data_IF_923804458730
#
_entry.id   IF_923804458730
#
_cell.length_a   1.000
_cell.length_b   1.000
_cell.length_c   1.000
_cell.angle_alpha   90.00
_cell.angle_beta   90.00
_cell.angle_gamma   90.00
#
_symmetry.space_group_name_H-M   'P 1'
#
loop_
_entity.id
_entity.type
_entity.pdbx_description
1 polymer ?
#
# COMPACT_ATOMS: atom_id res chain seq x y z
N UNK A 1 3.30 5.50 13.55
CA UNK A 1 1.98 6.72 13.88
C UNK A 1 2.33 8.34 13.49
N UNK A 2 2.08 8.56 12.83
CA UNK A 2 2.36 10.12 12.54
C UNK A 2 1.66 11.25 13.48
N UNK A 3 2.36 11.96 14.63
CA UNK A 3 2.57 12.59 15.00
C UNK A 3 1.58 14.38 14.12
N UNK A 4 0.52 15.20 14.64
CA UNK A 4 0.50 16.26 14.30
C UNK A 4 -0.33 15.89 12.90
N UNK A 5 -1.34 16.66 13.02
CA UNK A 5 -2.43 17.09 11.69
C UNK A 5 -2.26 17.52 10.74
N UNK A 6 -0.93 18.65 10.47
CA UNK A 6 -0.66 19.23 9.42
C UNK A 6 0.37 18.18 9.04
N UNK A 7 1.64 17.48 9.54
CA UNK A 7 1.97 16.41 8.88
C UNK A 7 1.57 15.25 8.36
N UNK A 8 0.27 14.48 8.94
CA UNK A 8 -0.82 13.52 8.51
C UNK A 8 -1.31 13.96 7.32
N UNK A 9 -2.06 15.31 7.41
CA UNK A 9 -2.43 15.97 5.79
C UNK A 9 -1.87 16.07 4.54
N UNK A 10 -0.12 16.31 4.92
CA UNK A 10 0.71 16.57 3.89
C UNK A 10 1.17 14.89 3.62
N UNK A 11 1.39 14.18 4.55
CA UNK A 11 1.79 12.52 4.02
C UNK A 11 0.67 11.85 3.16
N UNK A 12 -0.90 12.25 3.58
CA UNK A 12 -1.68 12.02 2.90
C UNK A 12 -1.87 12.35 1.36
N UNK A 13 -1.89 13.82 1.63
CA UNK A 13 -1.69 14.50 0.17
C UNK A 13 -0.59 13.82 -0.57
N UNK A 14 0.55 13.44 -0.51
CA UNK A 14 1.21 13.34 -1.34
C UNK A 14 1.58 11.83 -1.58
N UNK A 15 0.53 11.04 -0.52
CA UNK A 15 0.88 9.58 -0.94
C UNK A 15 -0.13 9.52 -2.34
N UNK A 16 -1.90 10.21 -2.01
CA UNK A 16 -2.62 10.10 -2.71
C UNK A 16 -2.33 10.66 -4.33
N UNK A 17 -1.29 11.63 -4.47
CA UNK A 17 -0.70 12.34 -5.99
C UNK A 17 0.34 11.24 -6.24
N UNK A 18 0.82 10.23 -5.54
CA UNK A 18 1.73 9.72 -5.58
C UNK A 18 1.16 8.54 -6.33
N UNK A 19 -0.13 8.04 -5.91
CA UNK A 19 -1.46 7.00 -6.23
C UNK A 19 -1.79 7.43 -7.57
N UNK A 20 -2.41 9.01 -7.85
CA UNK A 20 -2.49 9.12 -8.95
C UNK A 20 -1.86 8.91 -10.49
N UNK A 21 -0.92 9.57 -9.98
CA UNK A 21 0.41 9.28 -11.16
C UNK A 21 0.83 7.57 -11.37
N UNK A 22 0.67 6.73 -10.54
CA UNK A 22 1.33 5.28 -10.54
C UNK A 22 0.04 4.87 -11.19
N UNK A 23 -1.14 4.89 -10.59
CA UNK A 23 -2.01 4.40 -11.02
C UNK A 23 -2.75 4.28 -12.58
N UNK A 24 -2.88 5.94 -12.83
CA UNK A 24 -3.64 6.54 -14.20
C UNK A 24 -2.25 5.65 -15.00
N UNK A 25 -1.58 4.85 -14.91
CA UNK A 25 -0.92 3.86 -16.07
C UNK A 25 -1.40 2.65 -16.30
N UNK A 26 -2.52 2.63 -15.91
CA UNK A 26 -2.82 1.06 -16.02
C UNK A 26 -4.46 1.12 -16.81
N UNK A 27 -5.43 2.47 -16.12
CA UNK A 27 -6.60 2.93 -16.87
C UNK A 27 -6.80 4.06 -16.04
N UNK A 28 -7.58 4.96 -16.87
CA UNK A 28 -8.30 5.90 -16.63
C UNK A 28 -9.53 5.56 -16.05
N UNK A 29 -9.76 4.26 -16.05
CA UNK A 29 -10.91 3.87 -15.37
C UNK A 29 -10.76 3.83 -13.92
N UNK A 30 -9.63 3.80 -13.13
CA UNK A 30 -8.97 3.78 -11.99
C UNK A 30 -9.42 5.06 -11.40
N UNK A 31 -10.13 4.98 -10.14
CA UNK A 31 -10.54 5.77 -9.25
C UNK A 31 -10.10 5.68 -8.37
N UNK A 32 -9.60 6.80 -7.33
CA UNK A 32 -8.53 7.23 -6.61
C UNK A 32 -9.52 8.61 -5.58
N UNK A 33 -10.07 7.95 -4.67
CA UNK A 33 -10.70 9.08 -3.54
C UNK A 33 -9.75 8.88 -2.46
N UNK A 34 -10.03 10.46 -2.03
CA UNK A 34 -8.87 10.76 -0.29
C UNK A 34 -10.45 11.09 0.38
N UNK A 35 -10.28 10.60 2.06
CA UNK A 35 -10.75 10.50 2.56
C UNK A 35 -10.20 11.22 3.96
N UNK A 36 -10.52 11.37 5.24
CA UNK A 36 -9.76 11.53 6.19
C UNK A 36 -8.91 10.36 7.30
N UNK A 37 -9.08 9.47 6.74
CA UNK A 37 -8.42 8.65 7.66
C UNK A 37 -8.21 7.20 6.74
N UNK A 38 -8.42 7.45 5.06
CA UNK A 38 -8.21 6.39 4.52
C UNK A 38 -8.00 6.98 3.02
N UNK A 39 -7.30 6.49 1.84
CA UNK A 39 -7.72 6.70 0.39
C UNK A 39 -8.06 5.14 -0.30
N UNK A 40 -9.55 5.42 -1.01
CA UNK A 40 -10.24 4.12 -1.78
C UNK A 40 -9.90 4.59 -2.99
N UNK A 41 -9.40 3.00 -3.05
CA UNK A 41 -8.96 2.75 -5.35
C UNK A 41 -10.04 1.56 -5.60
N UNK A 42 -10.73 2.51 -6.33
CA UNK A 42 -11.72 1.79 -6.96
C UNK A 42 -11.43 1.18 -8.64
N UNK A 43 -11.14 -0.01 -8.90
CA UNK A 43 -10.60 -0.56 -9.87
C UNK A 43 -11.32 -1.53 -10.73
N UNK A 44 -11.21 -1.68 -12.07
CA UNK A 44 -11.82 -2.77 -12.84
C UNK A 44 -11.24 -4.31 -12.58
N UNK A 45 -12.22 -5.11 -12.75
CA UNK A 45 -11.74 -6.79 -12.06
C UNK A 45 -10.26 -7.03 -13.08
N UNK A 46 -10.20 -6.29 -13.78
CA UNK A 46 -8.58 -7.06 -14.63
C UNK A 46 -7.31 -6.67 -14.35
N UNK A 47 -7.43 -5.55 -13.77
CA UNK A 47 -6.50 -4.74 -12.95
C UNK A 47 -6.18 -4.77 -11.68
N UNK A 48 -6.69 -5.67 -10.75
CA UNK A 48 -7.46 -5.90 -9.31
C UNK A 48 -5.90 -6.14 -8.74
N UNK A 49 -5.41 -7.03 -9.53
CA UNK A 49 -4.17 -8.14 -9.21
C UNK A 49 -2.83 -7.05 -9.08
N UNK A 50 -2.65 -6.00 -10.18
CA UNK A 50 -1.79 -5.22 -10.62
C UNK A 50 -1.62 -4.50 -9.40
N UNK A 51 -2.60 -3.26 -9.54
CA UNK A 51 -2.96 -2.13 -8.98
C UNK A 51 -2.96 -2.94 -7.25
N UNK A 52 -3.30 -4.07 -6.61
CA UNK A 52 -3.09 -4.38 -5.19
C UNK A 52 -1.75 -4.93 -4.99
N UNK A 53 -0.76 -5.00 -6.25
CA UNK A 53 0.96 -5.75 -5.84
C UNK A 53 1.46 -4.23 -6.16
N UNK A 54 1.38 -3.21 -6.57
CA UNK A 54 1.30 -1.65 -6.71
C UNK A 54 0.93 -1.24 -5.33
N UNK A 55 0.17 -1.24 -4.58
CA UNK A 55 -0.39 -0.31 -3.64
C UNK A 55 0.33 -1.44 -2.24
N UNK A 56 0.72 -2.61 -2.46
CA UNK A 56 1.44 -3.11 -1.75
C UNK A 56 3.27 -2.86 -1.83
N UNK A 57 3.48 -2.53 -2.87
CA UNK A 57 4.80 -1.92 -3.22
C UNK A 57 4.79 -0.63 -2.39
N UNK A 58 3.93 0.10 -2.82
CA UNK A 58 4.40 1.20 -2.38
C UNK A 58 4.41 1.74 -0.85
N UNK A 59 5.43 2.44 -0.84
CA UNK A 59 5.94 3.09 0.74
C UNK A 59 5.13 4.15 0.74
N UNK A 60 4.56 4.20 2.69
CA UNK A 60 3.60 5.15 2.97
C UNK A 60 2.61 4.35 3.44
N UNK A 61 1.77 3.41 2.65
CA UNK A 61 0.96 2.24 3.06
C UNK A 61 0.98 1.37 3.73
N UNK A 62 0.22 1.39 5.13
CA UNK A 62 0.45 0.79 5.93
C UNK A 62 -0.11 -0.89 6.05
N UNK A 63 -1.23 -0.61 5.32
CA UNK A 63 -2.42 -1.97 5.05
C UNK A 63 -3.02 -1.46 3.87
N UNK A 64 -3.52 -2.56 3.14
CA UNK A 64 -4.41 -2.60 1.87
C UNK A 64 -5.75 -3.59 2.63
N UNK A 65 -6.93 -2.72 2.72
CA UNK A 65 -8.23 -3.58 2.68
C UNK A 65 -8.67 -3.65 1.56
N UNK A 66 -8.85 -5.00 0.66
CA UNK A 66 -9.98 -5.27 -0.26
C UNK A 66 -11.48 -5.25 0.24
N UNK A 67 -12.00 -5.01 -0.60
CA UNK A 67 -13.70 -4.53 0.08
C UNK A 67 -14.33 -4.92 -1.29
N UNK A 68 -15.58 -5.25 -1.01
CA UNK A 68 -16.80 -5.71 -2.10
C UNK A 68 -17.57 -4.36 -1.76
N UNK A 69 -18.05 -3.55 -2.85
CA UNK A 69 -18.45 -2.46 -2.63
C UNK A 69 -20.02 -1.92 -2.93
N UNK A 70 -21.27 -1.88 -2.35
CA UNK A 70 -22.82 -2.13 -2.56
C UNK A 70 -22.92 -0.70 -2.56
N UNK A 71 -23.62 0.18 -3.88
CA UNK A 71 -23.86 1.58 -2.94
C UNK A 71 -25.58 1.24 -2.66
N UNK A 72 -25.98 2.06 -2.65
CA UNK A 72 -27.91 1.85 -2.23
C UNK A 72 -27.99 1.46 -1.10
N UNK A 73 -27.47 1.27 -0.01
CA UNK A 73 -27.55 0.48 1.18
C UNK A 73 -27.89 1.64 2.22
N UNK A 74 -29.53 1.35 2.23
CA UNK A 74 -30.14 2.84 3.15
C UNK A 74 -30.38 2.26 4.72
N UNK A 75 -31.24 1.11 4.44
CA UNK A 75 -31.47 0.56 5.59
C UNK A 75 -30.88 -0.44 6.12
N UNK A 76 -31.13 -0.76 7.76
CA UNK A 76 -30.39 -2.16 8.36
C UNK A 76 -30.78 -3.53 7.33
N UNK A 77 -32.31 -3.61 7.30
CA UNK A 77 -32.61 -4.58 6.47
C UNK A 77 -31.43 -4.56 5.48
N UNK A 78 -31.87 -3.75 4.35
CA UNK A 78 -30.52 -4.33 3.13
C UNK A 78 -29.50 -4.45 3.25
N UNK A 79 -28.94 -4.22 4.31
CA UNK A 79 -27.64 -4.50 4.91
C UNK A 79 -27.55 -5.67 5.33
N UNK A 80 -28.36 -6.37 6.26
CA UNK A 80 -27.92 -7.52 6.87
C UNK A 80 -28.31 -8.42 5.89
N UNK A 81 -29.44 -8.17 4.63
CA UNK A 81 -29.70 -9.21 4.05
C UNK A 81 -28.29 -9.40 3.16
N UNK A 82 -27.58 -8.25 2.40
CA UNK A 82 -26.81 -7.98 1.50
C UNK A 82 -25.06 -8.69 2.28
N UNK A 83 -25.33 -8.22 3.34
CA UNK A 83 -23.72 -8.95 4.30
C UNK A 83 -24.19 -10.52 4.30
N UNK A 84 -25.17 -10.84 4.99
CA UNK A 84 -25.37 -12.40 4.84
C UNK A 84 -25.04 -13.00 3.93
N UNK A 85 -25.63 -12.91 2.29
CA UNK A 85 -25.58 -12.83 1.21
C UNK A 85 -24.27 -13.44 0.85
N UNK A 86 -23.35 -12.55 1.19
CA UNK A 86 -21.49 -12.43 0.43
C UNK A 86 -20.62 -12.93 1.61
N UNK A 87 -21.34 -13.51 2.99
CA UNK A 87 -20.24 -13.60 3.96
C UNK A 87 -20.93 -14.89 4.64
N UNK A 88 -22.22 -15.15 4.07
CA UNK A 88 -22.81 -16.53 5.21
C UNK A 88 -21.21 -17.89 5.20
N UNK A 89 -21.33 -18.07 3.81
CA UNK A 89 -20.16 -19.44 3.89
C UNK A 89 -18.71 -19.18 4.66
N UNK A 90 -18.06 -18.08 4.84
CA UNK A 90 -17.09 -18.13 6.27
C UNK A 90 -17.24 -18.16 7.37
N UNK A 91 -19.06 -17.86 7.85
CA UNK A 91 -19.17 -18.61 9.45
C UNK A 91 -19.38 -19.92 9.60
N UNK A 92 -19.54 -20.49 8.49
CA UNK A 92 -19.97 -21.92 8.52
C UNK A 92 -19.47 -23.14 9.25
N UNK A 93 -19.91 -23.15 10.41
CA UNK A 93 -19.43 -24.21 11.45
C UNK A 93 -17.63 -23.32 11.74
N UNK A 94 -18.15 -22.04 12.18
CA UNK A 94 -17.01 -21.35 12.86
C UNK A 94 -17.74 -20.24 13.85
N UNK A 95 -17.23 -19.71 14.66
CA UNK A 95 -17.76 -18.18 16.00
C UNK A 95 -17.02 -17.68 15.05
N UNK A 96 -18.12 -16.32 15.40
CA UNK A 96 -17.92 -15.48 14.41
C UNK A 96 -18.32 -13.93 15.10
N UNK A 97 -18.09 -12.72 14.70
CA UNK A 97 -18.31 -11.45 14.95
C UNK A 97 -18.14 -10.31 13.85
N UNK A 98 -19.36 -9.70 13.98
CA UNK A 98 -19.50 -8.49 13.34
C UNK A 98 -18.73 -7.40 13.51
N UNK A 99 -18.31 -6.61 13.01
CA UNK A 99 -17.06 -5.30 12.93
C UNK A 99 -17.46 -4.33 12.24
N UNK A 100 -18.06 -3.22 12.50
CA UNK A 100 -18.60 -1.95 11.73
C UNK A 100 -18.10 -0.65 11.75
N UNK A 101 -17.50 -0.10 10.68
CA UNK A 101 -17.24 1.12 11.07
C UNK A 101 -18.11 2.20 9.88
N UNK A 102 -18.93 3.09 10.71
CA UNK A 102 -19.75 4.44 9.99
C UNK A 102 -18.86 5.58 9.62
N UNK A 103 -19.40 6.32 8.12
CA UNK A 103 -18.68 7.68 8.18
C UNK A 103 -20.08 8.27 7.81
N UNK A 104 -20.34 9.43 7.89
CA UNK A 104 -21.32 9.74 7.54
C UNK A 104 -22.37 9.60 8.78
N UNK A 105 -23.70 10.66 8.10
CA UNK A 105 -25.32 10.43 9.20
C UNK A 105 -25.79 9.41 8.73
N UNK A 106 -26.35 9.11 9.95
CA UNK A 106 -27.20 8.14 9.64
C UNK A 106 -27.90 8.03 11.27
N UNK A 107 -29.27 7.58 11.25
CA UNK A 107 -29.70 7.27 12.68
C UNK A 107 -29.92 6.27 13.37
N UNK A 108 -29.07 5.20 12.74
CA UNK A 108 -28.28 3.86 13.98
C UNK A 108 -27.00 5.05 14.20
N UNK A 109 -26.61 3.91 15.42
CA UNK A 109 -25.07 3.45 15.87
C UNK A 109 -24.64 2.41 14.98
N UNK A 110 -23.20 2.12 14.95
CA UNK A 110 -22.34 1.07 14.55
C UNK A 110 -22.77 0.15 15.82
N UNK A 111 -22.88 0.16 16.38
CA UNK A 111 -23.30 -0.99 17.72
C UNK A 111 -24.36 -2.01 17.17
N UNK A 112 -25.84 -1.13 16.92
CA UNK A 112 -27.32 -1.59 16.16
C UNK A 112 -26.56 -2.36 15.17
N UNK A 113 -25.61 -1.29 14.19
CA UNK A 113 -25.76 -2.14 12.80
C UNK A 113 -24.78 -3.47 13.14
N UNK A 114 -23.82 -3.70 13.96
CA UNK A 114 -23.41 -4.97 14.35
C UNK A 114 -24.43 -5.60 14.87
N UNK A 115 -25.04 -5.70 15.91
CA UNK A 115 -26.48 -6.22 16.34
C UNK A 115 -27.76 -6.52 15.24
N UNK A 116 -27.61 -6.03 14.97
CA UNK A 116 -28.69 -6.16 13.52
C UNK A 116 -28.24 -7.49 12.66
N UNK A 117 -27.04 -6.94 12.24
CA UNK A 117 -26.38 -7.96 10.98
C UNK A 117 -26.05 -9.77 11.65
N UNK A 118 -25.25 -9.20 12.76
CA UNK A 118 -24.78 -10.38 13.37
C UNK A 118 -25.72 -11.56 13.91
N UNK A 119 -26.98 -10.51 14.49
CA UNK A 119 -28.48 -11.20 14.90
C UNK A 119 -28.64 -11.90 13.36
N UNK A 120 -29.29 -11.55 12.52
CA UNK A 120 -29.67 -11.89 11.34
C UNK A 120 -28.41 -13.10 10.60
N UNK A 121 -27.54 -13.28 10.73
CA UNK A 121 -26.82 -14.00 10.60
C UNK A 121 -27.16 -15.52 11.30
N UNK A 122 -26.73 -14.84 12.82
CA UNK A 122 -26.90 -16.31 13.70
C UNK A 122 -28.50 -16.96 13.65
N UNK A 123 -29.61 -16.40 13.20
CA UNK A 123 -30.73 -16.64 12.97
C UNK A 123 -30.91 -17.65 11.80
N UNK A 124 -30.09 -17.00 10.57
CA UNK A 124 -30.23 -17.51 9.54
C UNK A 124 -29.25 -18.27 9.08
N UNK A 125 -28.41 -18.82 9.09
CA UNK A 125 -27.03 -19.73 8.39
C UNK A 125 -26.30 -20.07 9.41
N UNK A 126 -25.85 -21.57 9.19
CA UNK A 126 -25.57 -22.37 10.13
C UNK A 126 -24.07 -21.69 10.51
N UNK A 127 -23.80 -21.55 11.90
CA UNK A 127 -22.32 -21.15 12.73
C UNK A 127 -22.37 -21.87 14.01
N UNK A 128 -21.12 -21.75 14.30
CA UNK A 128 -20.86 -22.07 16.16
C UNK A 128 -21.46 -21.00 17.09
N UNK A 129 -22.35 -20.35 16.57
CA UNK A 129 -22.55 -18.83 17.34
C UNK A 129 -21.94 -17.50 17.41
N UNK A 130 -21.63 -16.29 18.24
CA UNK A 130 -21.37 -15.10 18.07
C UNK A 130 -20.32 -14.97 19.25
N UNK A 131 -18.95 -14.63 19.23
CA UNK A 131 -17.91 -15.06 20.28
C UNK A 131 -17.18 -13.22 19.73
N UNK A 132 -17.59 -12.75 20.79
CA UNK A 132 -17.36 -11.06 21.16
C UNK A 132 -15.65 -10.88 21.49
N UNK A 133 -15.28 -11.96 22.15
CA UNK A 133 -13.53 -12.21 22.17
C UNK A 133 -12.85 -12.91 21.58
N UNK A 134 -13.13 -13.98 20.99
CA UNK A 134 -11.95 -14.82 20.44
C UNK A 134 -12.63 -15.43 19.45
N UNK A 135 -13.25 -14.73 18.48
CA UNK A 135 -14.06 -15.35 17.00
C UNK A 135 -13.38 -15.69 16.14
N UNK A 136 -13.54 -17.07 15.76
CA UNK A 136 -12.46 -17.97 14.50
C UNK A 136 -12.84 -16.74 13.11
N UNK A 137 -14.28 -16.10 13.14
CA UNK A 137 -13.94 -15.24 11.77
C UNK A 137 -14.58 -13.91 12.00
N UNK A 138 -13.74 -12.93 11.82
CA UNK A 138 -14.56 -11.26 11.75
C UNK A 138 -15.16 -11.09 10.62
N UNK A 139 -16.17 -10.42 10.59
CA UNK A 139 -16.97 -9.72 9.44
C UNK A 139 -16.95 -8.60 9.61
N UNK A 140 -15.76 -7.92 8.84
CA UNK A 140 -15.89 -6.22 8.81
C UNK A 140 -16.77 -5.52 7.91
N UNK A 141 -17.35 -4.88 8.24
CA UNK A 141 -18.12 -3.76 7.31
C UNK A 141 -17.69 -2.56 7.31
N UNK A 142 -17.39 -1.39 6.37
CA UNK A 142 -17.34 0.20 6.45
C UNK A 142 -18.79 0.56 5.87
N UNK A 143 -19.76 1.19 6.89
CA UNK A 143 -20.62 1.93 5.87
C UNK A 143 -19.86 3.26 5.68
N UNK A 144 -20.37 3.89 4.50
CA UNK A 144 -19.98 5.66 4.12
C UNK A 144 -21.57 5.71 3.56
N UNK A 145 -22.37 6.78 4.21
CA UNK A 145 -23.18 7.81 3.76
C UNK A 145 -24.00 6.18 3.62
N UNK A 146 -24.64 5.93 2.24
CA UNK A 146 -25.19 5.23 1.58
C UNK A 146 -24.10 3.81 0.86
N UNK A 147 -23.47 3.76 1.13
CA UNK A 147 -22.12 2.94 0.57
C UNK A 147 -21.61 1.55 1.13
N UNK A 148 -21.82 0.78 1.02
CA UNK A 148 -21.46 -0.72 1.91
C UNK A 148 -20.16 -1.07 1.25
N UNK A 149 -19.55 -0.93 2.09
CA UNK A 149 -17.83 -1.89 1.67
C UNK A 149 -17.85 -3.26 2.68
N UNK A 150 -17.63 -4.04 2.48
CA UNK A 150 -17.45 -5.45 3.30
C UNK A 150 -16.38 -6.00 3.34
N UNK A 151 -15.36 -6.14 3.75
CA UNK A 151 -13.91 -5.90 3.71
C UNK A 151 -13.91 -7.67 3.79
N UNK A 152 -12.94 -8.34 2.83
CA UNK A 152 -12.81 -10.16 2.22
C UNK A 152 -11.56 -10.56 2.75
N UNK A 153 -10.64 -9.12 2.08
CA UNK A 153 -9.06 -9.57 2.77
C UNK A 153 -8.35 -8.62 3.16
N UNK A 154 -7.31 -8.81 4.08
CA UNK A 154 -5.80 -7.28 4.90
C UNK A 154 -4.98 -7.93 4.55
N UNK A 155 -4.04 -7.69 3.33
CA UNK A 155 -3.28 -7.20 3.33
C UNK A 155 -1.94 -5.95 4.15
N UNK A 156 -0.82 -6.91 4.46
CA UNK A 156 0.06 -5.81 4.86
C UNK A 156 0.66 -5.22 4.17
N UNK A 157 1.04 -3.74 3.89
CA UNK A 157 1.75 -2.82 2.95
C UNK A 157 2.96 -2.58 3.43
N UNK A 158 3.98 -2.17 2.40
CA UNK A 158 4.97 -1.91 2.76
C UNK A 158 5.65 -1.01 4.17
N UNK A 159 4.55 -0.18 4.51
CA UNK A 159 4.76 0.43 5.66
C UNK A 159 5.88 2.05 5.62
N UNK A 160 6.39 2.68 6.19
CA UNK A 160 6.96 4.25 5.58
C UNK A 160 6.73 5.10 5.85
N UNK A 161 7.21 5.78 4.38
CA UNK A 161 6.63 7.30 4.32
C UNK A 161 6.36 7.34 3.08
N UNK A 162 5.60 8.37 2.80
CA UNK A 162 5.05 8.87 1.05
C UNK A 162 6.27 9.01 0.60
N UNK A 163 6.61 8.24 -0.76
CA UNK A 163 8.25 8.83 -1.55
C UNK A 163 7.94 10.49 -1.47
N UNK A 164 8.81 11.32 -1.61
CA UNK A 164 8.52 12.41 -1.67
C UNK A 164 8.69 13.60 -0.84
N UNK A 165 8.44 12.84 0.60
CA UNK A 165 7.76 13.75 1.91
C UNK A 165 9.58 14.25 2.44
N UNK A 166 10.42 13.57 2.33
CA UNK A 166 11.67 13.66 3.15
C UNK A 166 12.93 14.22 2.27
N UNK A 167 12.61 14.74 1.31
CA UNK A 167 13.41 15.31 0.36
C UNK A 167 14.36 14.21 -0.93
N UNK A 168 15.49 14.26 -1.32
CA UNK A 168 16.45 13.94 -1.93
C UNK A 168 17.57 13.45 -1.44
N UNK A 169 18.09 12.12 -1.87
CA UNK A 169 19.31 11.51 -1.81
C UNK A 169 19.81 11.01 -2.70
N UNK A 170 21.09 11.02 -2.53
CA UNK A 170 22.30 10.13 -3.82
C UNK A 170 22.61 8.69 -3.04
N UNK A 171 22.19 7.58 -3.39
CA UNK A 171 22.77 6.26 -3.03
C UNK A 171 23.51 6.16 -4.14
N UNK A 172 24.85 5.79 -3.17
CA UNK A 172 26.07 4.75 -4.06
C UNK A 172 25.97 3.70 -4.30
N UNK A 173 25.43 3.68 -5.63
CA UNK A 173 25.41 1.94 -6.29
C UNK A 173 26.60 0.93 -6.30
N UNK A 174 27.20 0.67 -5.37
CA UNK A 174 28.15 -0.38 -5.99
C UNK A 174 27.95 -1.94 -7.05
N UNK A 175 26.56 -2.13 -7.18
CA UNK A 175 26.31 -3.13 -7.54
C UNK A 175 26.55 -4.45 -7.01
N UNK A 176 26.75 -4.37 -5.22
CA UNK A 176 26.76 -5.24 -4.63
C UNK A 176 25.02 -5.38 -4.13
N UNK A 177 25.11 -6.33 -3.37
CA UNK A 177 23.80 -6.64 -2.55
C UNK A 177 23.64 -5.38 -1.49
N UNK A 178 24.15 -4.84 -0.60
CA UNK A 178 24.10 -3.72 0.62
C UNK A 178 23.41 -2.39 0.06
N UNK A 179 24.17 -2.44 -0.82
CA UNK A 179 23.88 -1.07 -2.03
C UNK A 179 22.44 -0.40 -2.14
N UNK A 180 22.19 -2.12 -2.59
CA UNK A 180 20.92 -2.12 -3.24
C UNK A 180 20.01 -2.13 -2.14
N UNK A 181 20.01 -2.66 -1.23
CA UNK A 181 19.21 -3.23 0.60
C UNK A 181 19.34 -1.14 0.59
N UNK A 182 20.05 -0.44 0.82
CA UNK A 182 20.65 0.68 1.68
C UNK A 182 19.02 1.82 0.93
N UNK A 183 19.27 1.52 -0.18
CA UNK A 183 18.51 2.49 -1.19
C UNK A 183 16.86 1.81 -1.37
N UNK A 184 16.76 0.58 -1.20
CA UNK A 184 15.60 0.18 -0.72
C UNK A 184 14.94 1.02 0.62
N UNK A 185 15.72 0.63 1.83
CA UNK A 185 15.44 1.13 3.13
C UNK A 185 15.38 2.95 2.79
N UNK A 186 16.20 3.66 1.83
CA UNK A 186 15.89 5.24 2.11
C UNK A 186 14.66 5.17 0.93
N UNK A 187 14.75 4.50 0.03
CA UNK A 187 13.00 4.79 -0.39
C UNK A 187 12.05 4.71 0.13
N UNK A 188 11.58 3.46 0.89
CA UNK A 188 10.60 3.05 2.19
C UNK A 188 10.65 4.11 2.99
N UNK A 189 11.70 4.89 3.62
CA UNK A 189 11.69 6.00 4.15
C UNK A 189 11.16 7.92 3.98
N UNK A 190 10.71 7.28 2.75
CA UNK A 190 9.99 8.53 1.48
C UNK A 190 11.00 9.42 0.99
N UNK A 191 12.32 9.25 1.38
CA UNK A 191 13.21 9.52 0.44
C UNK A 191 13.18 9.66 -0.88
N UNK A 192 13.45 10.41 -2.30
CA UNK A 192 13.84 10.51 -3.52
C UNK A 192 14.65 9.99 -3.71
N UNK A 193 15.04 8.55 -3.92
CA UNK A 193 16.55 8.04 -4.28
C UNK A 193 16.87 8.14 -5.45
N UNK A 194 18.03 8.93 -5.81
CA UNK A 194 19.04 9.12 -7.24
C UNK A 194 20.30 8.33 -6.54
N UNK A 195 20.30 7.70 -7.83
CA UNK A 195 21.81 6.69 -8.04
C UNK A 195 22.80 7.26 -8.47
N UNK A 196 23.78 6.90 -8.19
CA UNK A 196 25.40 7.00 -8.40
C UNK A 196 26.10 5.88 -8.44
N UNK A 197 26.93 5.82 -9.79
CA UNK A 197 27.53 4.12 -9.61
C UNK A 197 29.02 5.10 -10.21
N UNK A 198 29.85 4.73 -9.92
CA UNK A 198 31.67 4.61 -10.36
C UNK A 198 32.11 3.51 -11.10
N UNK A 199 31.99 3.50 -12.37
CA UNK A 199 32.05 3.02 -13.62
C UNK A 199 33.75 2.51 -13.34
N UNK A 200 33.95 1.38 -13.06
CA UNK A 200 35.81 0.09 -12.84
C UNK A 200 35.22 -0.74 -13.12
N UNK A 201 33.55 -1.45 -13.91
CA UNK A 201 34.02 -3.29 -14.22
C UNK A 201 33.45 -2.71 -15.81
N UNK A 202 33.99 -1.91 -16.85
CA UNK A 202 33.04 -1.37 -18.11
C UNK A 202 31.72 -1.87 -18.09
N UNK A 203 30.89 -1.41 -19.58
CA UNK A 203 29.69 -1.93 -19.84
C UNK A 203 28.76 -2.40 -19.02
N UNK A 204 29.52 -3.57 -19.38
CA UNK A 204 28.12 -4.93 -18.75
C UNK A 204 28.42 -4.46 -17.35
N UNK A 205 29.21 -4.33 -16.47
CA UNK A 205 29.27 -3.92 -15.28
C UNK A 205 28.13 -2.90 -14.95
N UNK A 206 27.87 -1.99 -15.68
CA UNK A 206 27.32 -0.73 -15.67
C UNK A 206 25.59 -1.06 -15.74
N UNK A 207 25.75 -1.77 -17.23
CA UNK A 207 24.47 -2.42 -17.46
C UNK A 207 23.62 -3.07 -16.18
N UNK A 208 24.29 -3.82 -15.84
CA UNK A 208 24.18 -4.65 -14.34
C UNK A 208 23.27 -3.83 -13.33
N UNK A 209 24.55 -2.90 -12.83
CA UNK A 209 23.97 -1.96 -12.00
C UNK A 209 22.78 -0.95 -12.10
N UNK A 210 22.63 -0.59 -13.50
CA UNK A 210 21.15 0.26 -14.15
C UNK A 210 19.72 -1.01 -13.74
N UNK A 211 20.25 -2.18 -14.30
CA UNK A 211 19.10 -3.00 -14.14
C UNK A 211 18.37 -3.00 -12.89
N UNK A 212 19.57 -2.91 -11.60
CA UNK A 212 19.43 -3.37 -10.26
C UNK A 212 18.68 -1.79 -9.78
N UNK A 213 18.87 -0.93 -10.69
CA UNK A 213 18.53 0.75 -9.78
C UNK A 213 17.14 0.77 -10.79
N UNK A 214 16.85 0.15 -11.81
CA UNK A 214 15.56 0.35 -12.76
C UNK A 214 14.28 -0.62 -12.19
N UNK A 215 14.61 -2.01 -11.61
CA UNK A 215 14.12 -2.48 -10.87
C UNK A 215 13.53 -2.23 -8.94
N UNK A 216 14.05 -1.20 -8.78
CA UNK A 216 14.32 -0.99 -7.67
C UNK A 216 13.32 0.73 -7.59
N UNK A 217 13.62 1.34 -8.62
CA UNK A 217 12.75 2.44 -8.97
C UNK A 217 11.32 2.00 -9.62
N UNK A 218 11.09 1.18 -10.49
CA UNK A 218 9.93 0.34 -10.85
C UNK A 218 9.28 -0.18 -10.21
N UNK A 219 9.62 -1.01 -8.86
CA UNK A 219 9.07 -1.40 -7.64
C UNK A 219 8.26 -0.29 -6.77
N UNK A 220 9.27 0.56 -6.42
CA UNK A 220 9.11 0.78 -5.06
C UNK A 220 8.91 2.35 -5.30
N UNK A 221 9.75 3.30 -6.47
CA UNK A 221 9.71 4.46 -6.92
C UNK A 221 9.72 5.13 -7.41
N UNK A 222 8.05 4.25 -8.46
CA UNK A 222 8.24 4.80 -9.97
C UNK A 222 6.89 6.02 -9.60
N UNK A 223 6.60 6.47 -9.05
CA UNK A 223 5.95 7.96 -8.41
C UNK A 223 6.68 8.96 -8.89
N UNK A 224 7.90 8.63 -8.80
CA UNK A 224 8.86 9.94 -9.31
C UNK A 224 9.91 9.99 -10.49
N UNK A 225 10.36 10.67 -10.83
CA UNK A 225 11.31 10.95 -11.85
C UNK A 225 12.99 10.90 -10.85
N UNK A 226 13.47 9.85 -11.09
CA UNK A 226 14.92 9.76 -10.35
C UNK A 226 15.94 10.28 -11.25
N UNK A 227 17.72 10.64 -10.82
CA UNK A 227 18.97 9.91 -11.87
C UNK A 227 19.30 9.10 -11.33
N UNK A 228 20.17 8.62 -12.89
CA UNK A 228 20.83 7.55 -12.38
C UNK A 228 22.25 8.17 -13.73
N UNK A 229 23.24 8.38 -12.40
CA UNK A 229 24.09 8.94 -13.08
C UNK A 229 25.67 7.50 -12.71
N UNK A 230 26.29 7.36 -14.28
CA UNK A 230 27.59 6.78 -14.17
C UNK A 230 28.61 7.66 -14.07
N UNK A 231 29.89 7.72 -13.34
CA UNK A 231 30.65 8.38 -13.66
C UNK A 231 31.84 7.23 -14.22
N UNK A 232 32.53 7.89 -15.15
CA UNK A 232 33.85 7.27 -15.35
C UNK A 232 35.18 7.22 -14.46
N UNK A 233 35.77 6.15 -13.72
CA UNK A 233 36.75 6.30 -12.87
C UNK A 233 37.85 5.83 -12.80
N UNK A 234 38.04 5.61 -14.47
CA UNK A 234 39.36 4.46 -14.53
C UNK A 234 40.11 5.39 -14.67
N UNK A 235 40.35 6.85 -14.83
CA UNK A 235 41.47 7.99 -14.93
C UNK A 235 41.82 8.13 -13.38
N UNK A 236 40.85 8.30 -13.08
CA UNK A 236 40.92 8.30 -11.43
C UNK A 236 41.65 7.35 -10.28
N UNK A 237 41.21 5.68 -10.97
CA UNK A 237 42.34 4.98 -10.48
C UNK A 237 43.60 4.69 -10.43
N UNK A 238 43.62 4.89 -11.98
CA UNK A 238 44.76 4.97 -12.35
C UNK A 238 45.86 5.89 -12.17
N UNK A 239 45.69 7.14 -11.70
CA UNK A 239 46.69 8.00 -11.12
C UNK A 239 46.25 7.48 -9.51
N UNK A 240 45.23 7.25 -8.73
CA UNK A 240 45.93 6.44 -7.82
C UNK A 240 46.40 5.77 -7.46
N UNK A 241 47.04 4.47 -8.55
CA UNK A 241 47.82 3.51 -8.19
C UNK A 241 49.28 4.18 -9.02
N UNK A 242 49.37 4.91 -9.82
CA UNK A 242 50.62 5.54 -10.00
C UNK A 242 51.05 6.52 -9.05
N UNK A 243 49.97 7.35 -7.96
CA UNK A 243 50.46 7.89 -6.69
C UNK A 243 50.97 7.30 -5.20
N UNK A 244 49.99 6.30 -5.08
CA UNK A 244 50.30 5.20 -3.94
C UNK A 244 51.56 4.07 -4.02
N UNK A 245 52.21 4.66 -3.26
CA UNK A 245 53.53 3.86 -2.96
C UNK A 245 52.94 2.15 -2.53
N UNK A 246 53.29 1.34 -3.50
CA UNK A 246 53.19 -0.35 -2.83
C UNK A 246 53.83 -0.20 -1.43
N UNK A 247 52.28 -0.86 -0.54
CA UNK A 247 52.60 -0.85 0.93
C UNK A 247 53.14 -2.41 0.77
N UNK A 248 54.67 -2.43 1.38
CA UNK A 248 55.48 -4.00 1.42
C UNK A 248 54.64 -4.49 2.45
#
# INVERSE_FOLDING_TARGET
>A
MVKGSSAKRQMVGQLYNNLLKMLGRFSEEINVRKFSDKIEVVTPIEFVVEVRQLLLDTPGIEQVLEALQFDKMNTLDEIKVKVGEVTHERIAGKTFVVRAKRSGTHDFRSTQLEQTVGGYMLATYPSNGVDLHNPEVTIRIELLNNQLNIITTKHVGLSGFPLGTQGDILSLMSGGFDSTVASYLTMKRGLKTHFIFFNLGGVAHEIGVKQVALYLWQKFGSSHKVKFVSVPFDDVLTEIFASTHETY
#
